data_IF_159854358423
#
_entry.id   IF_159854358423
#
_cell.length_a   1.000
_cell.length_b   1.000
_cell.length_c   1.000
_cell.angle_alpha   90.00
_cell.angle_beta   90.00
_cell.angle_gamma   90.00
#
_symmetry.space_group_name_H-M   'P 1'
#
loop_
_entity.id
_entity.type
_entity.pdbx_description
1 polymer ?
#
# COMPACT_ATOMS: atom_id res chain seq x y z
N UNK A 1 33.13 2.68 -10.82
CA UNK A 1 32.38 3.52 -10.04
C UNK A 1 31.37 3.05 -9.93
N UNK A 2 31.42 2.69 -8.82
CA UNK A 2 30.10 1.84 -8.37
C UNK A 2 29.96 1.80 -6.78
N UNK A 3 28.85 3.14 -6.66
CA UNK A 3 28.66 3.30 -5.50
C UNK A 3 26.95 3.68 -5.54
N UNK A 4 26.47 3.30 -4.65
CA UNK A 4 24.85 3.09 -4.18
C UNK A 4 24.38 1.94 -4.53
N UNK A 5 24.02 0.86 -3.38
CA UNK A 5 23.08 0.26 -4.15
C UNK A 5 22.71 -0.50 -2.35
N UNK A 6 23.63 -0.22 -1.13
CA UNK A 6 23.46 -0.88 0.01
C UNK A 6 22.33 -0.07 0.71
N UNK A 7 21.80 1.71 0.50
CA UNK A 7 20.69 2.71 0.63
C UNK A 7 19.70 2.23 0.54
N UNK A 8 19.32 1.54 -0.46
CA UNK A 8 17.59 1.21 -1.01
C UNK A 8 17.23 0.38 -0.56
N UNK A 9 17.76 -0.98 -0.11
CA UNK A 9 17.03 -2.26 0.43
C UNK A 9 16.92 -1.81 1.79
N UNK A 10 17.85 -1.14 2.69
CA UNK A 10 17.02 -0.97 4.12
C UNK A 10 15.85 -0.10 4.37
N UNK A 11 15.69 1.29 3.30
CA UNK A 11 15.07 2.01 3.22
C UNK A 11 13.46 0.96 2.70
N UNK A 12 14.00 0.26 1.66
CA UNK A 12 12.66 -0.37 1.70
C UNK A 12 11.98 -1.26 2.74
N UNK A 13 12.59 -1.75 3.10
CA UNK A 13 12.31 -2.83 4.03
C UNK A 13 11.68 -1.99 5.67
N UNK A 14 11.74 -0.70 5.81
CA UNK A 14 10.65 0.23 6.62
C UNK A 14 9.90 0.77 6.27
N UNK A 15 9.89 1.17 4.97
CA UNK A 15 8.56 1.46 4.26
C UNK A 15 7.50 0.69 4.29
N UNK A 16 7.73 -1.01 4.00
CA UNK A 16 7.25 -1.82 4.15
C UNK A 16 6.48 -2.10 5.47
N UNK A 17 7.66 -2.07 6.68
CA UNK A 17 7.32 -2.20 7.61
C UNK A 17 6.07 -1.41 8.46
N UNK A 18 6.52 -0.32 7.99
CA UNK A 18 5.24 1.26 8.24
C UNK A 18 4.19 0.76 7.43
N UNK A 19 4.22 0.69 6.05
CA UNK A 19 2.88 0.05 5.62
C UNK A 19 1.90 -0.76 6.43
N UNK A 20 2.55 -2.31 6.93
CA UNK A 20 2.39 -3.31 7.73
C UNK A 20 1.38 -2.72 9.17
N UNK A 21 2.13 -1.59 8.95
CA UNK A 21 1.41 -1.07 10.85
C UNK A 21 0.62 -0.31 10.61
N UNK A 22 0.04 0.12 9.06
CA UNK A 22 -1.04 0.77 9.31
C UNK A 22 -2.49 0.32 9.36
N UNK A 23 -2.99 0.79 10.32
CA UNK A 23 -4.31 0.75 11.43
C UNK A 23 -5.56 1.72 10.86
N UNK A 24 -6.91 1.49 11.12
CA UNK A 24 -8.02 2.24 10.78
C UNK A 24 -7.97 3.21 11.32
N UNK A 25 -8.34 4.86 11.22
CA UNK A 25 -8.22 5.62 12.04
C UNK A 25 -7.14 6.26 11.58
N UNK A 26 -6.00 6.17 11.52
CA UNK A 26 -4.66 6.47 11.53
C UNK A 26 -4.59 7.26 10.16
N UNK A 27 -4.10 9.10 10.41
CA UNK A 27 -3.85 9.49 9.04
C UNK A 27 -1.97 9.35 8.52
N UNK A 28 -1.71 9.35 7.48
CA UNK A 28 -0.37 8.99 6.84
C UNK A 28 -0.04 9.85 5.95
N UNK A 29 0.73 10.71 5.73
CA UNK A 29 1.55 11.37 4.43
C UNK A 29 2.59 10.27 3.63
N UNK A 30 2.46 10.36 2.92
CA UNK A 30 3.11 9.46 1.25
C UNK A 30 3.85 10.26 1.00
N UNK A 31 5.45 10.01 0.32
CA UNK A 31 6.15 10.77 -0.19
C UNK A 31 6.40 12.48 0.11
N UNK A 32 6.02 12.91 -0.95
CA UNK A 32 5.88 14.60 -1.01
C UNK A 32 4.86 15.13 -1.01
N UNK A 33 3.43 14.09 -0.70
CA UNK A 33 2.50 14.48 -0.47
C UNK A 33 2.06 15.21 0.82
N UNK A 34 1.39 16.75 0.22
CA UNK A 34 1.36 17.87 1.11
C UNK A 34 -0.06 17.57 1.96
N UNK A 35 -0.50 16.67 2.10
CA UNK A 35 -1.33 16.51 2.34
C UNK A 35 -1.91 14.71 3.34
N UNK A 36 -2.16 14.40 4.33
CA UNK A 36 -2.43 13.29 4.70
C UNK A 36 -3.63 12.76 4.12
N UNK A 37 -3.68 11.51 3.88
CA UNK A 37 -5.09 10.09 3.94
C UNK A 37 -5.17 9.57 5.29
N UNK A 38 -6.39 9.07 5.48
CA UNK A 38 -6.84 8.50 6.25
C UNK A 38 -7.12 7.33 6.27
N UNK A 39 -6.78 6.31 6.92
CA UNK A 39 -7.15 4.51 6.65
C UNK A 39 -8.59 4.32 7.08
N UNK A 40 -9.57 4.14 5.85
CA UNK A 40 -10.84 3.74 6.66
C UNK A 40 -11.13 2.30 6.61
N UNK A 41 -9.80 1.85 6.04
CA UNK A 41 -10.04 0.05 5.67
C UNK A 41 -9.20 -0.75 5.42
N UNK A 42 -8.93 -2.19 5.30
CA UNK A 42 -8.05 -2.98 5.23
C UNK A 42 -8.45 -4.24 5.00
N UNK A 43 -7.84 -4.47 3.67
CA UNK A 43 -8.52 -5.77 3.12
C UNK A 43 -7.01 -7.28 2.72
N UNK A 44 -7.23 -8.14 2.08
CA UNK A 44 -6.22 -9.16 1.78
C UNK A 44 -6.78 -9.38 0.10
N UNK A 45 -6.28 -9.42 -0.69
CA UNK A 45 -6.66 -9.92 -2.21
C UNK A 45 -5.68 -11.28 -2.24
N UNK A 46 -6.14 -12.54 -2.43
CA UNK A 46 -5.28 -13.59 -2.94
C UNK A 46 -4.76 -13.38 -4.80
N UNK A 47 -3.47 -14.09 -4.25
CA UNK A 47 -2.78 -14.04 -5.83
C UNK A 47 -3.00 -15.52 -6.24
N UNK A 48 -3.67 -15.52 -7.22
CA UNK A 48 -4.14 -16.65 -8.28
C UNK A 48 -3.13 -17.33 -8.91
N UNK A 49 -2.50 -16.21 -9.52
CA UNK A 49 -1.70 -16.52 -10.51
C UNK A 49 -0.01 -16.30 -9.73
N UNK A 50 0.63 -17.87 -9.46
CA UNK A 50 1.86 -17.33 -8.90
C UNK A 50 2.81 -18.26 -9.80
N UNK A 51 3.62 -17.39 -11.06
CA UNK A 51 4.93 -18.21 -11.74
C UNK A 51 5.82 -17.91 -11.12
N UNK A 52 6.31 -17.70 -10.42
CA UNK A 52 7.75 -17.60 -9.45
C UNK A 52 7.25 -17.36 -7.49
N UNK A 53 7.40 -17.81 -6.84
CA UNK A 53 7.17 -17.44 -5.58
C UNK A 53 8.50 -17.58 -5.10
N UNK A 54 9.07 -16.37 -4.35
CA UNK A 54 10.41 -16.07 -3.67
C UNK A 54 9.86 -17.06 -1.87
N UNK A 55 11.08 -17.41 -1.55
CA UNK A 55 10.93 -17.63 -0.10
C UNK A 55 10.80 -16.31 0.96
N UNK A 56 9.16 -16.62 1.43
CA UNK A 56 9.40 -15.37 2.36
C UNK A 56 7.76 -14.46 1.74
N UNK A 57 7.27 -14.58 0.52
CA UNK A 57 6.48 -13.58 0.18
C UNK A 57 5.40 -14.50 0.69
N UNK A 58 4.12 -13.39 0.85
CA UNK A 58 3.01 -13.68 1.14
C UNK A 58 2.03 -13.89 0.18
N UNK A 59 1.12 -15.20 0.13
CA UNK A 59 0.30 -15.72 -0.85
C UNK A 59 -0.71 -14.45 -1.37
N UNK A 60 -0.77 -13.36 -0.86
CA UNK A 60 -2.02 -12.26 -0.88
C UNK A 60 -1.12 -11.09 -1.14
N UNK A 61 -2.04 -9.91 -1.90
CA UNK A 61 -1.60 -8.53 -1.69
C UNK A 61 -2.62 -8.04 -0.25
N UNK A 62 -1.23 -7.43 0.62
CA UNK A 62 -2.34 -6.69 1.19
C UNK A 62 -2.60 -5.12 1.25
N UNK A 63 -3.65 -5.01 1.79
CA UNK A 63 -4.45 -3.94 0.55
C UNK A 63 -4.99 -2.59 1.99
N UNK A 64 -4.69 -1.16 2.28
CA UNK A 64 -5.02 -0.28 3.15
C UNK A 64 -5.92 0.65 1.90
N UNK A 65 -6.95 0.54 1.85
CA UNK A 65 -8.09 2.09 1.99
C UNK A 65 -7.95 3.08 2.71
N UNK A 66 -7.54 4.02 1.70
CA UNK A 66 -7.70 5.22 2.38
C UNK A 66 -8.45 6.61 1.69
N UNK A 67 -8.43 7.59 2.63
CA UNK A 67 -9.70 8.52 2.33
C UNK A 67 -8.80 9.98 2.06
N UNK A 68 -8.84 10.82 0.87
CA UNK A 68 -7.75 12.28 1.37
C UNK A 68 -8.44 12.82 -0.25
N UNK A 69 -9.47 14.06 0.53
CA UNK A 69 -9.90 15.28 -0.25
C UNK A 69 -10.64 14.73 -1.24
N UNK A 70 -11.97 13.71 -0.77
CA UNK A 70 -12.84 13.05 -1.58
C UNK A 70 -12.79 12.43 -2.39
N UNK A 71 -11.43 11.48 -2.44
CA UNK A 71 -10.89 10.76 -3.58
C UNK A 71 -10.05 9.13 -2.42
N UNK A 72 -10.54 8.17 -2.82
CA UNK A 72 -10.21 6.93 -2.33
C UNK A 72 -9.49 6.55 -3.33
N UNK A 73 -8.20 5.67 -2.09
CA UNK A 73 -7.02 5.49 -2.63
C UNK A 73 -6.14 4.11 -1.79
N UNK A 74 -6.36 3.29 -2.88
CA UNK A 74 -5.53 1.80 -2.01
C UNK A 74 -4.07 2.05 -1.97
N UNK A 75 -3.58 1.89 -0.97
CA UNK A 75 -2.11 1.35 -0.98
C UNK A 75 -1.93 -0.11 -1.06
N UNK A 76 -1.17 -0.45 -1.86
CA UNK A 76 -1.23 -1.97 -2.01
C UNK A 76 0.66 -2.35 -2.49
N UNK A 77 0.32 -3.69 -1.72
CA UNK A 77 1.72 -4.10 -1.64
C UNK A 77 1.68 -5.83 -1.35
N UNK A 78 2.88 -6.69 -1.67
CA UNK A 78 3.44 -7.85 -0.89
C UNK A 78 4.38 -7.65 -0.09
N UNK A 79 4.28 -8.33 0.95
CA UNK A 79 5.25 -8.76 1.76
C UNK A 79 6.02 -9.44 1.64
N UNK A 80 7.64 -9.07 1.57
CA UNK A 80 8.30 -10.08 1.23
C UNK A 80 8.72 -10.09 -0.36
N UNK A 81 7.89 -9.40 -1.09
CA UNK A 81 8.47 -8.96 -2.70
C UNK A 81 9.48 -8.31 -2.76
N UNK A 82 9.93 -7.59 -1.98
CA UNK A 82 11.20 -6.54 -2.30
C UNK A 82 11.22 -5.12 -3.54
N UNK A 83 9.68 -5.06 -2.87
CA UNK A 83 9.18 -3.90 -3.90
C UNK A 83 8.40 -2.79 -2.62
N UNK A 84 8.62 -1.74 -2.87
CA UNK A 84 7.72 -0.81 -1.71
C UNK A 84 6.40 -0.53 -2.09
N UNK A 85 5.28 -0.48 -1.41
CA UNK A 85 3.94 -0.50 -1.89
C UNK A 85 3.44 0.30 -2.87
N UNK A 86 2.59 0.14 -3.93
CA UNK A 86 1.68 1.11 -4.61
C UNK A 86 0.75 2.28 -4.13
N UNK A 87 0.56 3.47 -4.35
CA UNK A 87 -0.39 4.20 -3.94
C UNK A 87 -1.20 4.06 -5.30
N UNK A 88 -2.62 3.59 -5.22
CA UNK A 88 -3.45 4.25 -6.40
C UNK A 88 -4.68 4.62 -6.02
N UNK A 89 -5.32 5.14 -7.09
CA UNK A 89 -6.50 6.00 -7.20
C UNK A 89 -8.10 5.29 -7.58
N UNK A 90 -8.66 4.91 -7.03
CA UNK A 90 -10.55 4.31 -7.86
C UNK A 90 -10.05 4.33 -9.56
N UNK A 91 -9.53 5.53 -10.04
CA UNK A 91 -9.77 5.18 -11.51
C UNK A 91 -8.70 4.62 -12.12
N UNK A 92 -7.47 4.13 -10.98
CA UNK A 92 -6.47 2.81 -11.86
C UNK A 92 -6.68 1.64 -11.72
N UNK A 93 -7.81 1.31 -11.18
CA UNK A 93 -8.38 -0.05 -10.90
C UNK A 93 -9.47 -0.29 -11.76
N UNK A 94 -9.73 -1.93 -11.95
CA UNK A 94 -11.32 -2.36 -12.28
C UNK A 94 -11.83 -2.53 -10.76
N UNK A 95 -12.68 -2.15 -10.94
CA UNK A 95 -13.96 -3.41 -9.99
C UNK A 95 -14.68 -4.16 -10.49
N UNK A 96 -14.70 -5.40 -9.86
CA UNK A 96 -15.84 -6.50 -10.50
C UNK A 96 -15.86 -7.40 -8.93
N UNK A 97 -17.41 -7.29 -9.04
CA UNK A 97 -18.36 -7.87 -8.30
C UNK A 97 -18.17 -9.22 -8.47
N UNK A 98 -18.03 -9.51 -7.41
CA UNK A 98 -17.76 -11.56 -7.33
C UNK A 98 -19.32 -11.73 -7.37
N UNK A 99 -19.34 -13.07 -7.59
CA UNK A 99 -21.07 -13.58 -7.12
C UNK A 99 -21.77 -13.77 -5.83
N UNK A 100 -20.85 -13.34 -4.66
CA UNK A 100 -20.97 -13.44 -3.28
C UNK A 100 -21.68 -11.78 -2.86
N UNK A 101 -20.93 -10.75 -3.82
CA UNK A 101 -21.15 -9.47 -3.79
C UNK A 101 -20.02 -8.75 -3.22
N UNK A 102 -19.15 -9.62 -3.44
CA UNK A 102 -17.44 -8.84 -2.76
C UNK A 102 -16.98 -7.98 -4.07
N UNK A 103 -16.59 -6.91 -4.05
CA UNK A 103 -15.45 -5.93 -4.83
C UNK A 103 -14.50 -6.41 -4.74
N UNK A 104 -13.88 -7.43 -5.57
CA UNK A 104 -12.91 -7.63 -5.91
C UNK A 104 -11.94 -6.65 -6.98
N UNK A 105 -10.78 -5.86 -6.71
CA UNK A 105 -9.77 -5.20 -7.57
C UNK A 105 -8.45 -5.39 -8.48
N UNK A 106 -8.79 -5.09 -9.31
CA UNK A 106 -7.74 -5.21 -10.39
C UNK A 106 -6.86 -4.21 -10.58
N UNK A 107 -5.34 -4.20 -10.44
CA UNK A 107 -4.26 -3.59 -10.02
C UNK A 107 -3.80 -3.52 -11.57
N UNK A 108 -4.48 -3.69 -12.99
CA UNK A 108 -3.53 -4.26 -14.09
C UNK A 108 -2.57 -3.11 -14.47
N UNK A 109 -2.53 -1.61 -14.10
CA UNK A 109 -1.25 -0.66 -14.27
C UNK A 109 -1.65 0.45 -13.81
N UNK A 110 -0.63 1.12 -13.16
CA UNK A 110 -0.20 2.26 -12.82
C UNK A 110 -0.71 2.91 -10.99
N UNK A 111 -0.06 3.58 -10.75
CA UNK A 111 0.23 3.65 -9.64
C UNK A 111 1.51 4.57 -8.76
N UNK A 112 1.57 5.48 -8.09
CA UNK A 112 2.90 5.80 -7.33
C UNK A 112 3.75 5.06 -6.44
N UNK A 113 4.66 4.65 -6.70
CA UNK A 113 5.70 3.95 -5.58
C UNK A 113 5.86 4.91 -4.70
N UNK A 114 5.68 3.85 -3.20
CA UNK A 114 5.71 4.74 -1.92
C UNK A 114 7.00 4.50 -1.51
N UNK A 115 7.90 5.55 -0.97
CA UNK A 115 9.29 5.84 -0.73
C UNK A 115 9.31 6.10 0.59
N UNK A 116 8.02 7.01 1.02
CA UNK A 116 8.46 6.98 2.23
C UNK A 116 6.91 7.15 2.92
N UNK A 117 6.87 6.83 4.34
CA UNK A 117 4.91 6.82 4.89
C UNK A 117 5.41 7.45 6.10
N UNK A 118 4.71 8.86 6.40
CA UNK A 118 5.00 8.99 7.65
C UNK A 118 3.79 9.57 8.62
N UNK A 119 3.34 8.12 9.90
CA UNK A 119 1.93 8.61 10.27
C UNK A 119 2.18 9.67 11.22
N UNK A 120 0.82 9.95 10.83
CA UNK A 120 0.83 11.88 11.12
C UNK A 120 -0.19 11.47 13.23
N UNK A 121 0.46 11.47 13.89
CA UNK A 121 0.12 11.29 15.24
C UNK A 121 -1.53 12.83 15.58
N UNK A 122 -2.06 12.37 15.80
CA UNK A 122 -3.04 13.72 15.91
C UNK A 122 -2.78 13.59 17.57
N UNK A 123 -2.64 15.32 17.89
CA UNK A 123 -2.33 15.40 18.92
C UNK A 123 -4.07 15.56 19.42
N UNK A 124 -3.62 14.47 20.86
CA UNK A 124 -5.45 14.57 21.05
C UNK A 124 -5.66 16.48 21.23
N UNK A 125 -6.24 16.97 21.02
CA UNK A 125 -6.54 18.68 21.86
C UNK A 125 -7.42 18.07 23.11
N UNK A 126 -7.17 17.48 24.36
CA UNK A 126 -7.51 17.87 25.60
C UNK A 126 -9.01 18.80 25.39
#
# INVERSE_FOLDING_TARGET
MDSNSQHDTEAESEVNEVADSLEKGQKALFNDRSRPLKVVDRMKKEITKVYRKRHGERGYYDIVVMEGNGTVYHLVWQHGSGSNPILRKRSEWTETETEEGEVEYDYSSQGDRIDSIEIIEETQAD
#
